data_IF_838521035126
#
_entry.id   IF_838521035126
#
_cell.length_a   1.000
_cell.length_b   1.000
_cell.length_c   1.000
_cell.angle_alpha   90.00
_cell.angle_beta   90.00
_cell.angle_gamma   90.00
#
_symmetry.space_group_name_H-M   'P 1'
#
loop_
_entity.id
_entity.type
_entity.pdbx_description
1 polymer ?
#
# COMPACT_ATOMS: atom_id res chain seq x y z
N UNK A 1 41.69 16.28 -40.64
CA UNK A 1 41.82 15.42 -39.05
C UNK A 1 40.25 16.36 -38.44
N UNK A 2 39.78 17.43 -38.87
CA UNK A 2 38.86 18.44 -38.57
C UNK A 2 37.28 17.95 -38.39
N UNK A 3 36.99 17.60 -39.50
CA UNK A 3 35.95 17.12 -40.09
C UNK A 3 34.95 15.98 -39.12
N UNK A 4 35.43 14.99 -38.67
CA UNK A 4 34.96 14.03 -37.64
C UNK A 4 34.83 14.76 -36.26
N UNK A 5 35.69 15.44 -35.92
CA UNK A 5 35.81 16.65 -34.88
C UNK A 5 34.38 17.08 -34.47
N UNK A 6 33.95 17.71 -35.94
CA UNK A 6 33.23 19.09 -35.68
C UNK A 6 32.07 18.15 -36.22
N UNK A 7 31.44 16.64 -36.79
CA UNK A 7 30.55 15.97 -36.71
C UNK A 7 30.06 15.26 -35.31
N UNK A 8 31.47 15.05 -34.63
CA UNK A 8 31.53 14.26 -33.01
C UNK A 8 30.75 15.39 -32.50
N UNK A 9 30.68 17.27 -32.86
CA UNK A 9 30.46 18.01 -31.61
C UNK A 9 29.34 18.32 -31.94
N UNK A 10 28.77 18.30 -33.47
CA UNK A 10 27.11 18.46 -33.75
C UNK A 10 26.31 17.37 -33.61
N UNK A 11 26.63 15.79 -33.03
CA UNK A 11 26.03 14.65 -33.53
C UNK A 11 25.55 14.48 -31.96
N UNK A 12 26.66 14.32 -30.92
CA UNK A 12 26.80 14.41 -29.35
C UNK A 12 25.86 15.16 -28.77
N UNK A 13 25.00 16.04 -28.63
CA UNK A 13 23.58 16.88 -28.26
C UNK A 13 22.80 16.20 -28.44
N UNK A 14 22.00 15.65 -30.28
CA UNK A 14 20.50 15.16 -30.34
C UNK A 14 20.82 13.64 -30.01
N UNK A 15 21.95 13.09 -29.13
CA UNK A 15 21.57 11.51 -28.77
C UNK A 15 21.23 11.95 -27.35
N UNK A 16 22.10 13.06 -26.64
CA UNK A 16 21.66 13.36 -25.38
C UNK A 16 20.14 13.52 -24.98
N UNK A 17 19.45 14.52 -26.01
CA UNK A 17 18.17 15.11 -26.44
C UNK A 17 17.29 14.02 -26.23
N UNK A 18 17.76 13.24 -27.06
CA UNK A 18 16.51 11.82 -27.35
C UNK A 18 16.31 11.48 -25.63
N UNK A 19 17.44 10.94 -25.22
CA UNK A 19 17.63 10.38 -23.55
C UNK A 19 16.66 11.12 -23.03
N UNK A 20 17.12 12.59 -23.24
CA UNK A 20 16.51 13.45 -22.02
C UNK A 20 14.71 13.05 -22.06
N UNK A 21 14.24 13.17 -23.12
CA UNK A 21 12.74 13.35 -23.95
C UNK A 21 12.27 11.49 -23.31
N UNK A 22 13.22 10.79 -23.66
CA UNK A 22 12.65 8.99 -22.93
C UNK A 22 12.75 9.21 -21.39
N UNK A 23 13.65 9.93 -20.39
CA UNK A 23 13.35 10.12 -19.13
C UNK A 23 12.50 11.16 -18.79
N UNK A 24 12.26 12.52 -19.59
CA UNK A 24 10.73 12.54 -19.16
C UNK A 24 9.60 11.82 -19.16
N UNK A 25 9.52 10.95 -20.48
CA UNK A 25 8.63 10.27 -20.85
C UNK A 25 8.30 9.22 -19.76
N UNK A 26 9.39 8.07 -19.07
CA UNK A 26 9.30 7.73 -17.89
C UNK A 26 8.63 7.97 -16.80
N UNK A 27 9.43 9.36 -16.55
CA UNK A 27 8.97 9.76 -15.34
C UNK A 27 7.48 10.36 -15.12
N UNK A 28 6.87 10.66 -16.22
CA UNK A 28 5.42 11.38 -15.92
C UNK A 28 4.38 9.80 -16.42
N UNK A 29 5.01 8.83 -16.98
CA UNK A 29 4.00 7.43 -16.79
C UNK A 29 4.52 7.11 -15.34
N UNK A 30 5.30 7.03 -14.50
CA UNK A 30 5.91 6.65 -13.19
C UNK A 30 5.12 7.51 -12.32
N UNK A 31 4.77 8.75 -12.47
CA UNK A 31 3.84 9.45 -11.81
C UNK A 31 2.33 9.10 -12.03
N UNK A 32 1.75 8.94 -12.69
CA UNK A 32 0.40 8.17 -13.11
C UNK A 32 0.25 6.55 -12.72
N UNK A 33 1.06 6.07 -12.43
CA UNK A 33 1.36 4.81 -11.86
C UNK A 33 1.07 4.62 -10.42
N UNK A 34 2.34 6.15 -9.81
CA UNK A 34 2.34 6.49 -8.39
C UNK A 34 0.84 6.95 -8.12
N UNK A 35 0.16 7.64 -8.88
CA UNK A 35 -1.07 8.65 -8.45
C UNK A 35 -2.18 7.29 -8.27
N UNK A 36 -2.16 6.09 -9.64
CA UNK A 36 -3.10 5.69 -9.36
C UNK A 36 -3.04 4.46 -8.63
N UNK A 37 -2.07 3.94 -8.20
CA UNK A 37 -1.67 2.88 -7.10
C UNK A 37 -1.88 3.37 -5.71
N UNK A 38 -1.52 4.70 -5.43
CA UNK A 38 -2.09 5.40 -4.38
C UNK A 38 -3.33 5.58 -3.88
N UNK A 39 -4.44 6.04 -5.02
CA UNK A 39 -5.64 6.11 -4.73
C UNK A 39 -6.32 4.54 -4.58
N UNK A 40 -5.64 3.34 -5.22
CA UNK A 40 -6.17 2.05 -5.68
C UNK A 40 -5.96 1.97 -3.74
N UNK A 41 -4.76 1.56 -3.31
CA UNK A 41 -4.45 1.62 -2.00
C UNK A 41 -5.53 2.36 -1.01
N UNK A 42 -5.45 3.70 -1.20
CA UNK A 42 -6.38 4.34 -0.33
C UNK A 42 -8.02 3.77 -0.65
N UNK A 43 -8.45 3.71 -1.48
CA UNK A 43 -9.71 2.76 -1.25
C UNK A 43 -10.06 1.51 -0.65
N UNK A 44 -8.90 0.49 -0.68
CA UNK A 44 -8.55 -0.99 -0.28
C UNK A 44 -8.90 -0.44 1.66
N UNK A 45 -7.71 0.46 2.00
CA UNK A 45 -7.63 0.79 3.46
C UNK A 45 -9.13 1.21 3.62
N UNK A 46 -10.25 1.72 3.18
CA UNK A 46 -11.32 2.26 3.52
C UNK A 46 -12.17 1.39 3.54
N UNK A 47 -12.05 0.16 2.48
CA UNK A 47 -12.75 -1.27 2.89
C UNK A 47 -12.77 -1.95 3.89
N UNK A 48 -11.37 -1.81 3.98
CA UNK A 48 -10.65 -2.51 5.00
C UNK A 48 -11.30 -2.10 6.37
N UNK A 49 -11.02 -0.81 6.53
CA UNK A 49 -11.59 -0.19 7.87
C UNK A 49 -13.05 -0.10 8.19
N UNK A 50 -14.19 -0.56 6.80
CA UNK A 50 -14.85 -0.63 7.04
C UNK A 50 -15.28 -2.19 7.64
N UNK A 51 -14.89 -3.19 6.89
CA UNK A 51 -14.98 -4.46 7.14
C UNK A 51 -14.04 -4.98 9.22
N UNK A 52 -13.45 -4.21 9.12
CA UNK A 52 -12.72 -4.43 10.28
C UNK A 52 -14.06 -4.14 11.59
N UNK A 53 -15.04 -3.18 11.40
CA UNK A 53 -15.70 -2.56 12.33
C UNK A 53 -16.91 -3.65 12.58
N UNK A 54 -17.20 -4.11 11.30
CA UNK A 54 -18.10 -5.29 11.35
C UNK A 54 -17.82 -6.79 11.40
N UNK A 55 -16.20 -7.06 11.31
CA UNK A 55 -15.33 -8.19 12.06
C UNK A 55 -15.33 -8.15 13.59
N UNK A 56 -15.10 -6.89 14.57
CA UNK A 56 -15.16 -7.16 15.87
C UNK A 56 -16.32 -6.71 16.24
N UNK A 57 -17.39 -6.24 16.12
CA UNK A 57 -19.00 -6.30 16.33
C UNK A 57 -19.71 -7.66 15.95
N UNK A 58 -19.16 -8.38 15.15
CA UNK A 58 -19.68 -10.06 15.21
C UNK A 58 -18.43 -10.92 16.23
N UNK A 59 -17.20 -10.63 16.05
CA UNK A 59 -16.30 -11.12 17.39
C UNK A 59 -17.05 -10.89 18.91
N UNK A 60 -17.50 -9.83 19.25
CA UNK A 60 -18.07 -9.41 20.02
C UNK A 60 -19.42 -10.06 20.61
N UNK A 61 -20.06 -10.37 19.53
CA UNK A 61 -21.93 -10.97 19.56
C UNK A 61 -21.03 -12.48 19.70
N UNK A 62 -19.81 -12.97 19.40
CA UNK A 62 -19.85 -14.12 19.21
C UNK A 62 -19.42 -14.62 20.73
N UNK A 63 -18.38 -13.92 21.36
CA UNK A 63 -17.76 -13.71 22.86
C UNK A 63 -19.22 -13.56 23.56
N UNK A 64 -20.04 -13.34 23.19
CA UNK A 64 -21.43 -12.97 24.39
C UNK A 64 -21.70 -13.92 24.33
N UNK A 65 -22.44 -14.70 22.88
CA UNK A 65 -23.12 -16.23 23.48
C UNK A 65 -22.40 -17.41 23.56
N UNK A 66 -20.61 -17.21 23.13
CA UNK A 66 -19.88 -18.12 23.72
C UNK A 66 -19.11 -18.00 25.01
N UNK A 67 -19.57 -16.83 25.83
CA UNK A 67 -19.04 -16.58 26.80
C UNK A 67 -18.86 -17.56 28.22
N UNK A 68 -19.86 -18.49 27.41
CA UNK A 68 -19.65 -19.95 28.83
C UNK A 68 -19.13 -20.80 28.64
N UNK A 69 -18.26 -20.89 27.33
CA UNK A 69 -17.13 -21.46 26.69
C UNK A 69 -15.77 -20.91 26.67
N UNK A 70 -16.00 -19.80 27.75
CA UNK A 70 -14.63 -18.95 27.89
C UNK A 70 -14.31 -18.50 26.68
N UNK A 71 -15.31 -17.95 25.51
CA UNK A 71 -15.52 -16.82 24.90
C UNK A 71 -14.28 -17.73 23.18
N UNK A 72 -14.49 -17.24 21.98
CA UNK A 72 -14.13 -17.72 21.02
C UNK A 72 -12.72 -17.96 21.17
N UNK A 73 -12.30 -17.54 21.34
CA UNK A 73 -10.60 -17.54 21.39
C UNK A 73 -10.48 -18.69 22.27
N UNK A 74 -10.97 -19.15 23.25
CA UNK A 74 -10.37 -20.55 23.82
C UNK A 74 -11.28 -21.39 23.36
N UNK A 75 -12.27 -21.55 22.20
CA UNK A 75 -12.94 -22.05 21.20
C UNK A 75 -12.09 -22.40 20.33
N UNK A 76 -11.36 -21.66 19.68
CA UNK A 76 -10.70 -21.66 18.84
C UNK A 76 -8.97 -22.26 18.93
N UNK A 77 -8.90 -22.22 20.39
CA UNK A 77 -7.53 -22.34 20.56
C UNK A 77 -6.34 -21.68 20.24
N UNK A 78 -6.57 -20.33 19.94
CA UNK A 78 -5.57 -19.49 19.71
C UNK A 78 -6.08 -17.94 20.70
N UNK A 79 -4.54 -17.47 20.86
CA UNK A 79 -4.70 -16.51 21.48
C UNK A 79 -4.86 -15.29 20.42
N UNK A 80 -6.18 -14.66 20.77
CA UNK A 80 -6.73 -13.39 20.14
C UNK A 80 -6.57 -12.17 20.49
N UNK A 81 -5.61 -11.30 21.63
CA UNK A 81 -5.50 -10.35 22.49
C UNK A 81 -5.46 -9.05 21.38
N UNK A 82 -6.27 -9.09 20.53
CA UNK A 82 -6.59 -7.42 19.45
C UNK A 82 -7.06 -6.60 19.78
N UNK A 83 -7.09 -5.43 19.72
CA UNK A 83 -8.05 -4.50 19.82
C UNK A 83 -7.97 -3.04 18.86
N UNK A 84 -8.78 -2.36 18.51
CA UNK A 84 -9.16 -1.19 18.04
C UNK A 84 -8.19 -0.06 18.72
N UNK A 85 -7.45 1.15 18.51
CA UNK A 85 -6.92 1.91 19.54
C UNK A 85 -7.40 2.83 19.06
N UNK A 86 -7.15 3.98 19.77
CA UNK A 86 -8.00 5.62 19.68
C UNK A 86 -7.96 5.82 18.43
N UNK A 87 -6.79 5.40 17.15
CA UNK A 87 -6.36 6.15 16.15
C UNK A 87 -7.11 4.94 15.17
N UNK A 88 -8.01 4.38 15.98
CA UNK A 88 -8.54 3.53 14.67
C UNK A 88 -7.87 2.15 14.29
N UNK A 89 -6.77 2.13 14.52
CA UNK A 89 -5.86 0.53 14.01
C UNK A 89 -5.67 -0.48 14.91
N UNK A 90 -5.38 -1.84 14.17
CA UNK A 90 -5.69 -2.84 15.32
C UNK A 90 -4.12 -2.72 15.44
N UNK A 91 -4.28 -3.34 17.19
CA UNK A 91 -2.76 -2.91 17.60
C UNK A 91 -2.95 -4.71 18.38
N UNK A 92 -2.28 -5.29 18.55
CA UNK A 92 -2.10 -6.93 19.54
C UNK A 92 -1.23 -6.82 20.29
N UNK A 93 -2.25 -7.02 21.55
CA UNK A 93 -1.38 -7.32 22.49
C UNK A 93 -0.31 -8.72 23.18
N UNK A 94 0.76 -8.23 23.07
CA UNK A 94 1.88 -9.29 22.83
C UNK A 94 2.03 -9.30 24.63
N UNK A 95 1.87 -9.74 25.16
CA UNK A 95 2.16 -10.49 26.52
C UNK A 95 2.37 -11.75 26.53
#
# INVERSE_FOLDING_TARGET
TGFNSFVRALLSPLGIAQLEMAIVNISAEMQIIANTTTGAIGRLQIEVNSLKGVLFQNRMVLDMITAQMGAVCTLVNTSCCTYVDQSGQTATDIH
#
